data_IF_135333235876
#
_entry.id   IF_135333235876
#
_cell.length_a   1.000
_cell.length_b   1.000
_cell.length_c   1.000
_cell.angle_alpha   90.00
_cell.angle_beta   90.00
_cell.angle_gamma   90.00
#
_symmetry.space_group_name_H-M   'P 1'
#
loop_
_entity.id
_entity.type
_entity.pdbx_description
1 polymer ?
#
# COMPACT_ATOMS: atom_id res chain seq x y z
N UNK A 1 11.66 -28.02 3.48
CA UNK A 1 11.57 -27.05 3.32
C UNK A 1 10.81 -25.68 3.74
N UNK A 2 9.82 -25.49 3.90
CA UNK A 2 8.53 -24.75 4.92
C UNK A 2 8.93 -23.61 5.93
N UNK A 3 9.66 -24.55 6.70
CA UNK A 3 9.63 -24.10 8.16
C UNK A 3 11.35 -22.24 7.84
N UNK A 4 11.91 -22.90 7.03
CA UNK A 4 13.13 -22.02 6.49
C UNK A 4 12.38 -20.53 6.05
N UNK A 5 11.51 -20.78 5.39
CA UNK A 5 11.13 -19.54 4.21
C UNK A 5 9.80 -18.39 5.17
N UNK A 6 9.10 -19.26 6.16
CA UNK A 6 8.52 -18.22 6.71
C UNK A 6 9.15 -17.83 7.86
N UNK A 7 10.17 -18.24 8.29
CA UNK A 7 11.39 -17.31 9.24
C UNK A 7 11.80 -16.46 8.73
N UNK A 8 11.87 -16.71 7.05
CA UNK A 8 12.66 -15.56 6.89
C UNK A 8 12.32 -14.22 6.32
N UNK A 9 10.72 -15.00 5.89
CA UNK A 9 9.26 -13.88 6.29
C UNK A 9 9.08 -12.53 7.36
N UNK A 10 9.06 -13.69 8.48
CA UNK A 10 8.82 -12.95 9.57
C UNK A 10 10.18 -12.12 9.69
N UNK A 11 11.46 -12.51 9.71
CA UNK A 11 12.40 -11.38 9.39
C UNK A 11 12.54 -10.00 8.93
N UNK A 12 11.92 -10.44 7.45
CA UNK A 12 11.68 -9.00 6.57
C UNK A 12 10.42 -8.32 7.33
N UNK A 13 9.39 -8.95 7.69
CA UNK A 13 8.40 -7.92 7.78
C UNK A 13 8.70 -7.03 9.06
N UNK A 14 10.09 -7.79 10.19
CA UNK A 14 10.29 -6.88 11.26
C UNK A 14 11.14 -5.99 10.77
N UNK A 15 11.88 -6.45 9.97
CA UNK A 15 13.02 -5.05 9.11
C UNK A 15 12.11 -4.21 8.61
N UNK A 16 11.28 -4.53 7.65
CA UNK A 16 10.38 -3.29 6.63
C UNK A 16 9.80 -2.88 7.87
N UNK A 17 9.07 -3.53 9.34
CA UNK A 17 8.05 -2.48 9.96
C UNK A 17 9.07 -1.73 10.85
N UNK A 18 10.58 -1.94 11.55
CA UNK A 18 11.44 -1.07 11.55
C UNK A 18 11.93 -0.32 11.00
N UNK A 19 12.03 -0.31 9.98
CA UNK A 19 12.30 0.97 8.96
C UNK A 19 11.06 1.63 8.76
N UNK A 20 9.53 1.21 8.42
CA UNK A 20 9.21 2.18 8.31
C UNK A 20 8.63 3.02 9.48
N UNK A 21 9.22 2.39 10.59
CA UNK A 21 8.99 2.97 12.00
C UNK A 21 10.28 4.33 12.43
N UNK A 22 11.28 3.61 12.10
CA UNK A 22 12.47 5.01 11.66
C UNK A 22 12.33 6.18 10.74
N UNK A 23 11.90 5.81 9.80
CA UNK A 23 11.81 6.94 8.88
C UNK A 23 10.62 7.79 9.17
N UNK A 24 9.38 7.22 9.45
CA UNK A 24 8.66 7.82 10.52
C UNK A 24 8.84 8.74 11.80
N UNK A 25 9.27 8.03 12.74
CA UNK A 25 10.12 8.89 13.26
C UNK A 25 11.07 10.26 12.91
N UNK A 26 11.82 9.92 12.43
CA UNK A 26 12.45 10.75 11.42
C UNK A 26 12.03 12.14 10.69
N UNK A 27 10.70 11.29 9.77
CA UNK A 27 9.66 12.12 9.18
C UNK A 27 8.94 13.36 10.26
N UNK A 28 8.54 12.71 11.51
CA UNK A 28 8.20 13.75 12.52
C UNK A 28 8.80 14.92 13.12
N UNK A 29 10.11 13.89 13.55
CA UNK A 29 11.26 15.15 14.07
C UNK A 29 11.91 16.51 12.95
N UNK A 30 11.83 15.93 11.73
CA UNK A 30 12.05 16.99 10.95
C UNK A 30 10.63 17.91 10.42
N UNK A 31 9.75 17.18 10.55
CA UNK A 31 8.73 18.08 10.80
C UNK A 31 8.37 19.29 11.89
N UNK A 32 8.26 18.73 13.11
CA UNK A 32 9.26 19.03 14.22
C UNK A 32 9.91 20.32 14.25
N UNK A 33 11.02 19.98 13.64
CA UNK A 33 12.09 20.75 13.39
C UNK A 33 11.74 21.93 12.69
N UNK A 34 10.84 21.69 11.61
CA UNK A 34 10.27 23.16 10.54
C UNK A 34 9.39 23.36 11.09
N UNK A 35 8.56 22.71 11.86
CA UNK A 35 7.25 23.52 12.78
C UNK A 35 7.92 25.22 13.66
N UNK A 36 9.22 24.14 14.31
CA UNK A 36 9.84 25.50 14.79
C UNK A 36 10.28 26.56 14.69
N UNK A 37 10.56 26.31 13.00
CA UNK A 37 11.19 27.52 12.01
C UNK A 37 9.88 28.37 11.52
N UNK A 38 8.91 27.69 11.23
CA UNK A 38 7.80 28.39 10.27
C UNK A 38 6.47 28.60 10.81
N UNK A 39 6.33 28.48 12.27
CA UNK A 39 5.54 28.73 13.32
C UNK A 39 4.09 28.35 12.52
N UNK A 40 3.44 27.39 11.50
CA UNK A 40 2.73 27.54 10.79
C UNK A 40 1.86 26.41 10.77
N UNK A 41 0.33 26.33 11.58
CA UNK A 41 -0.49 26.10 11.88
C UNK A 41 -0.75 24.44 11.14
N UNK A 42 -1.19 25.40 9.82
CA UNK A 42 -1.90 24.65 8.64
C UNK A 42 -0.58 23.69 8.23
N UNK A 43 0.20 23.81 8.09
CA UNK A 43 1.56 22.93 7.53
C UNK A 43 1.88 21.68 8.84
N UNK A 44 1.30 22.16 10.30
CA UNK A 44 1.62 21.06 11.38
C UNK A 44 0.37 20.28 11.14
N UNK A 45 -0.74 20.43 10.84
CA UNK A 45 -2.09 19.88 10.95
C UNK A 45 -2.07 18.96 9.75
N UNK A 46 -1.58 19.54 8.84
CA UNK A 46 -1.80 18.64 7.22
C UNK A 46 -0.72 17.22 7.51
N UNK A 47 0.35 17.60 8.03
CA UNK A 47 1.26 16.34 8.87
C UNK A 47 0.84 15.23 9.89
N UNK A 48 0.24 16.15 10.67
CA UNK A 48 -0.29 15.01 11.43
C UNK A 48 -1.24 14.51 10.98
N UNK A 49 -1.98 14.83 10.37
CA UNK A 49 -3.07 13.95 9.46
C UNK A 49 -2.88 12.70 8.56
N UNK A 50 -1.43 13.20 7.78
CA UNK A 50 -1.03 12.48 6.78
C UNK A 50 -0.19 11.18 8.03
N UNK A 51 0.37 11.82 8.78
CA UNK A 51 0.87 10.77 10.15
C UNK A 51 -0.36 9.73 10.45
N UNK A 52 -1.50 10.39 10.99
CA UNK A 52 -2.00 9.07 11.44
C UNK A 52 -2.83 8.35 10.75
N UNK A 53 -3.02 8.79 9.23
CA UNK A 53 -3.59 8.31 7.89
C UNK A 53 -2.73 6.90 7.59
N UNK A 54 -1.64 7.31 7.64
CA UNK A 54 -0.31 6.07 7.54
C UNK A 54 -0.58 4.98 8.35
N UNK A 55 -0.44 5.70 9.61
CA UNK A 55 -0.58 4.34 11.00
C UNK A 55 -2.28 3.33 10.55
N UNK A 56 -3.01 4.42 10.90
CA UNK A 56 -3.88 3.75 10.67
C UNK A 56 -4.31 2.63 9.50
N UNK A 57 -3.94 2.99 8.77
CA UNK A 57 -4.33 2.01 7.64
C UNK A 57 -3.02 0.96 7.47
N UNK A 58 -1.96 1.36 7.98
CA UNK A 58 -0.64 0.49 7.84
C UNK A 58 -1.16 -0.89 8.85
N UNK A 59 -2.03 -0.44 10.08
CA UNK A 59 -2.12 -0.83 11.13
C UNK A 59 -3.73 -2.15 10.45
N UNK A 60 -4.36 -1.20 9.80
CA UNK A 60 -5.94 -1.95 9.15
C UNK A 60 -5.26 -3.32 8.20
N UNK A 61 -3.96 -2.89 7.23
CA UNK A 61 -3.50 -4.04 6.48
C UNK A 61 -3.13 -5.80 7.16
N UNK A 62 -2.83 -5.43 8.20
CA UNK A 62 -2.94 -6.49 9.47
C UNK A 62 -4.14 -7.13 10.85
N UNK A 63 -5.03 -6.13 10.68
CA UNK A 63 -6.15 -6.23 11.33
C UNK A 63 -7.02 -7.13 10.21
N UNK A 64 -6.99 -7.23 9.10
CA UNK A 64 -7.75 -7.47 7.81
C UNK A 64 -7.29 -8.79 7.56
N UNK A 65 -7.21 -9.97 7.63
CA UNK A 65 -7.16 -11.27 6.97
C UNK A 65 -7.68 -10.89 6.08
N UNK A 66 -7.03 -11.71 4.56
CA UNK A 66 -7.42 -12.14 3.28
C UNK A 66 -6.91 -13.30 3.31
N UNK A 67 -7.13 -14.49 4.41
CA UNK A 67 -6.78 -15.93 4.60
C UNK A 67 -8.20 -16.27 3.86
N UNK A 68 -8.33 -17.31 2.64
CA UNK A 68 -9.47 -18.26 2.04
C UNK A 68 -9.69 -19.18 2.99
N UNK A 69 -11.19 -19.28 3.47
CA UNK A 69 -11.11 -20.61 4.40
C UNK A 69 -11.72 -21.66 3.68
N UNK A 70 -12.10 -21.70 2.07
CA UNK A 70 -12.80 -22.61 1.70
C UNK A 70 -13.61 -22.47 1.61
N UNK A 71 -14.42 -22.85 0.52
CA UNK A 71 -15.79 -23.03 -0.24
C UNK A 71 -16.63 -24.71 0.85
N UNK A 72 -17.88 -24.40 1.32
CA UNK A 72 -18.28 -25.47 1.79
C UNK A 72 -19.61 -25.62 0.78
N UNK A 73 -18.88 -26.87 -0.09
CA UNK A 73 -20.00 -27.20 -1.39
C UNK A 73 -20.89 -27.73 -0.95
N UNK A 74 -21.86 -27.26 -1.49
CA UNK A 74 -23.18 -27.59 -1.35
C UNK A 74 -23.76 -29.60 -1.86
N UNK A 75 -24.46 -29.54 -1.56
CA UNK A 75 -24.44 -31.69 -2.38
C UNK A 75 -25.29 -31.10 -3.55
N UNK A 76 -24.46 -31.17 -4.86
CA UNK A 76 -25.10 -31.01 -6.02
C UNK A 76 -24.32 -30.23 -6.80
N UNK A 77 -23.31 -29.15 -6.52
CA UNK A 77 -22.23 -28.24 -7.36
C UNK A 77 -21.00 -29.05 -7.76
N UNK A 78 -21.28 -29.10 -9.04
CA UNK A 78 -19.86 -29.92 -9.73
C UNK A 78 -18.33 -29.20 -9.10
N UNK A 79 -17.75 -30.23 -8.49
CA UNK A 79 -16.54 -29.77 -8.29
C UNK A 79 -15.32 -29.55 -9.35
N UNK A 80 -15.28 -28.30 -9.34
CA UNK A 80 -14.07 -27.67 -9.87
C UNK A 80 -12.95 -27.94 -9.87
N UNK A 81 -12.17 -29.10 -10.36
CA UNK A 81 -10.97 -29.81 -9.78
C UNK A 81 -10.11 -28.69 -10.28
N UNK A 82 -10.18 -27.75 -11.08
CA UNK A 82 -9.39 -26.49 -10.92
C UNK A 82 -9.10 -25.49 -9.75
N UNK A 83 -10.01 -25.75 -8.72
CA UNK A 83 -10.37 -24.97 -7.98
C UNK A 83 -10.05 -25.48 -6.45
N UNK A 84 -8.88 -26.68 -6.62
CA UNK A 84 -8.74 -27.24 -5.40
C UNK A 84 -7.33 -27.00 -5.03
N UNK A 85 -6.84 -26.41 -3.99
CA UNK A 85 -5.34 -26.27 -3.58
C UNK A 85 -5.03 -27.26 -2.36
N UNK A 86 -3.81 -28.16 -3.23
CA UNK A 86 -3.42 -28.81 -2.00
C UNK A 86 -2.54 -29.22 -1.14
N UNK A 87 -1.94 -27.58 -1.32
CA UNK A 87 -0.99 -27.25 -0.02
C UNK A 87 -1.83 -26.72 1.30
N UNK A 88 -3.05 -26.28 1.05
CA UNK A 88 -3.97 -25.56 2.14
C UNK A 88 -5.31 -26.74 2.62
N UNK A 89 -5.58 -27.83 1.61
CA UNK A 89 -6.36 -28.44 1.30
C UNK A 89 -7.52 -28.29 1.78
N UNK A 90 -7.91 -27.26 0.66
CA UNK A 90 -9.36 -26.41 0.63
C UNK A 90 -9.40 -26.22 -1.11
N UNK A 91 -10.84 -26.32 -0.93
CA UNK A 91 -11.35 -25.90 -2.29
C UNK A 91 -11.52 -24.44 -2.23
N UNK A 92 -10.78 -23.47 -2.93
CA UNK A 92 -10.60 -22.11 -3.39
C UNK A 92 -12.18 -21.21 -3.85
N UNK A 93 -11.77 -20.09 -3.04
CA UNK A 93 -12.78 -19.26 -3.67
C UNK A 93 -12.49 -19.40 -5.13
N UNK A 94 -13.33 -18.62 -6.42
CA UNK A 94 -13.36 -18.08 -6.98
C UNK A 94 -12.01 -16.75 -7.37
N UNK A 95 -10.85 -16.54 -7.81
CA UNK A 95 -10.06 -15.31 -8.13
C UNK A 95 -9.34 -15.68 -6.53
N UNK A 96 -9.51 -16.85 -5.68
CA UNK A 96 -8.48 -16.95 -4.37
C UNK A 96 -7.19 -17.94 -5.32
N UNK A 97 -6.10 -17.49 -4.74
CA UNK A 97 -4.81 -17.98 -5.09
C UNK A 97 -3.58 -18.37 -3.90
N UNK A 98 -3.18 -19.16 -4.12
CA UNK A 98 -2.21 -19.96 -2.55
C UNK A 98 -0.76 -19.35 -3.19
N UNK A 99 -0.26 -18.29 -1.75
CA UNK A 99 0.89 -17.58 -1.75
C UNK A 99 1.64 -18.02 -1.20
N UNK A 100 3.08 -18.90 -1.73
CA UNK A 100 3.95 -19.73 -1.25
C UNK A 100 4.28 -18.90 0.12
N UNK A 101 4.63 -17.57 -0.09
CA UNK A 101 5.44 -16.59 0.82
C UNK A 101 4.40 -16.40 2.24
N UNK A 102 3.60 -16.19 1.89
CA UNK A 102 2.32 -16.39 3.36
C UNK A 102 1.42 -17.56 3.60
N UNK A 103 2.16 -18.74 3.52
CA UNK A 103 1.95 -20.31 2.86
C UNK A 103 0.00 -20.26 3.01
N UNK A 104 -0.28 -19.41 2.53
CA UNK A 104 -2.32 -19.74 2.61
C UNK A 104 -2.96 -19.32 1.54
N UNK A 105 -4.20 -19.56 1.15
CA UNK A 105 -4.66 -19.12 0.14
C UNK A 105 -5.38 -17.92 0.79
N UNK A 106 -5.25 -16.65 -0.24
CA UNK A 106 -6.00 -15.94 0.01
C UNK A 106 -6.91 -15.38 -1.06
N UNK A 107 -8.05 -14.56 -0.38
CA UNK A 107 -9.15 -14.31 -1.59
C UNK A 107 -8.70 -12.78 -1.87
N UNK A 108 -9.50 -13.29 -3.49
CA UNK A 108 -9.19 -12.35 -4.38
C UNK A 108 -7.87 -11.64 -4.81
N UNK A 109 -6.98 -12.47 -4.39
CA UNK A 109 -4.88 -12.45 -4.05
C UNK A 109 -4.59 -11.51 -5.48
N UNK A 110 -3.98 -10.42 -4.68
CA UNK A 110 -3.57 -9.16 -6.02
C UNK A 110 -2.23 -9.56 -5.96
N UNK A 111 -1.40 -9.12 -4.86
CA UNK A 111 0.17 -9.68 -4.99
C UNK A 111 0.76 -10.16 -3.38
N UNK A 112 1.95 -10.59 -3.24
CA UNK A 112 2.72 -10.23 -2.08
C UNK A 112 3.24 -9.41 -1.94
N UNK A 113 2.88 -8.01 -1.02
CA UNK A 113 3.58 -6.97 -1.21
C UNK A 113 4.96 -7.26 -0.32
N UNK A 114 6.32 -7.44 -1.00
CA UNK A 114 7.35 -7.33 -0.20
C UNK A 114 7.60 -6.39 0.71
N UNK A 115 6.87 -5.16 0.55
CA UNK A 115 7.35 -3.77 1.79
C UNK A 115 6.32 -4.05 2.38
N UNK A 116 5.85 -4.84 2.71
CA UNK A 116 4.56 -5.16 3.39
C UNK A 116 4.41 -6.11 4.67
N UNK A 117 5.56 -7.25 4.07
CA UNK A 117 5.60 -8.70 4.32
C UNK A 117 4.20 -9.58 4.16
N UNK A 118 3.06 -8.82 3.57
CA UNK A 118 1.82 -9.58 3.96
C UNK A 118 1.05 -9.24 2.37
N UNK A 119 0.61 -10.72 2.12
CA UNK A 119 -0.51 -10.48 1.17
C UNK A 119 -1.60 -9.33 1.13
N UNK A 120 -1.99 -8.90 -0.09
CA UNK A 120 -2.56 -7.53 -0.56
C UNK A 120 -4.16 -8.76 -1.15
N UNK A 121 -5.79 -8.69 -0.87
CA UNK A 121 -6.51 -9.06 -1.05
C UNK A 121 -7.45 -8.61 -1.00
N UNK A 122 -8.67 -9.44 -1.26
CA UNK A 122 -10.03 -8.83 -0.72
C UNK A 122 -10.59 -8.01 -0.03
N UNK A 123 -9.80 -8.33 1.54
CA UNK A 123 -10.26 -7.43 2.87
C UNK A 123 -9.06 -6.32 3.16
N UNK A 124 -7.99 -6.16 2.78
CA UNK A 124 -7.27 -4.82 2.77
C UNK A 124 -6.73 -4.31 1.58
N UNK A 125 -6.67 -4.70 0.54
CA UNK A 125 -6.86 -3.85 -0.62
C UNK A 125 -6.76 -2.89 -0.39
N UNK A 126 -8.24 -1.73 -0.29
CA UNK A 126 -8.50 -0.05 0.39
C UNK A 126 -7.57 0.49 1.20
N UNK A 127 -7.63 -0.28 2.10
CA UNK A 127 -6.08 0.02 2.90
C UNK A 127 -5.03 0.01 2.74
N UNK A 128 -4.42 -0.61 1.47
CA UNK A 128 -3.02 -0.69 0.74
C UNK A 128 -3.42 0.70 -0.33
N UNK A 129 -4.08 0.81 -0.82
CA UNK A 129 -4.39 1.94 -1.85
C UNK A 129 -4.37 3.55 -0.87
N UNK A 130 -4.81 3.55 0.24
CA UNK A 130 -5.02 4.71 1.01
C UNK A 130 -3.65 4.74 1.79
N UNK A 131 -2.86 3.46 1.74
CA UNK A 131 -1.83 4.06 2.66
C UNK A 131 -0.95 4.46 1.57
N UNK A 132 -0.71 3.69 0.17
CA UNK A 132 0.33 4.28 -0.81
C UNK A 132 -0.36 5.88 -0.99
N UNK A 133 -1.31 6.12 -1.15
CA UNK A 133 -1.63 8.05 -1.35
C UNK A 133 -1.40 8.90 -0.51
N UNK A 134 -1.59 8.28 1.10
CA UNK A 134 -1.02 9.13 2.20
C UNK A 134 -0.02 8.89 2.89
N UNK A 135 1.40 7.80 1.89
CA UNK A 135 2.67 7.98 2.50
C UNK A 135 3.00 8.43 1.25
N UNK A 136 2.37 9.02 0.12
CA UNK A 136 2.98 9.42 -1.27
C UNK A 136 3.04 10.72 -0.86
N UNK A 137 1.87 11.45 -0.43
CA UNK A 137 1.34 13.08 -0.08
C UNK A 137 2.70 13.41 0.96
N UNK A 138 2.61 12.72 2.21
CA UNK A 138 3.28 12.88 3.44
C UNK A 138 4.68 12.99 2.86
N UNK A 139 4.89 11.88 1.98
CA UNK A 139 6.36 11.86 2.02
C UNK A 139 6.79 13.29 1.04
N UNK A 140 6.09 13.67 -0.29
CA UNK A 140 6.38 14.62 -1.34
C UNK A 140 6.20 16.08 -0.52
N UNK A 141 5.19 16.06 0.41
CA UNK A 141 5.13 17.33 1.48
C UNK A 141 6.01 17.00 2.30
N UNK A 142 6.50 15.97 2.82
CA UNK A 142 8.23 16.39 3.85
C UNK A 142 9.17 17.14 2.57
N UNK A 143 9.36 16.39 1.70
CA UNK A 143 10.12 16.92 0.87
C UNK A 143 10.34 18.09 0.31
N UNK A 144 8.99 18.53 -0.24
CA UNK A 144 8.88 20.03 -0.71
C UNK A 144 9.39 21.07 0.40
N UNK A 145 8.30 20.98 1.86
CA UNK A 145 8.91 21.63 2.86
C UNK A 145 10.73 21.47 3.46
N UNK A 146 11.20 20.83 3.21
CA UNK A 146 12.54 20.38 3.60
C UNK A 146 13.03 21.47 2.46
N UNK A 147 13.12 21.47 1.28
CA UNK A 147 13.03 22.19 0.25
C UNK A 147 12.99 23.99 0.54
N UNK A 148 12.02 23.62 0.73
CA UNK A 148 11.10 25.39 1.48
C UNK A 148 11.81 25.88 2.69
N UNK A 149 12.44 24.93 3.27
CA UNK A 149 13.83 25.72 4.55
C UNK A 149 14.91 25.51 4.27
N UNK A 150 15.32 25.18 3.34
CA UNK A 150 16.55 24.80 2.80
C UNK A 150 17.22 25.94 2.70
N UNK A 151 17.03 27.16 2.65
CA UNK A 151 17.78 28.63 2.72
C UNK A 151 17.65 28.95 4.09
N UNK A 152 16.68 28.68 5.13
CA UNK A 152 17.19 28.57 6.74
C UNK A 152 17.88 27.93 7.29
N UNK A 153 18.15 26.03 6.53
CA UNK A 153 18.89 25.47 7.22
C UNK A 153 20.36 25.49 6.78
N UNK A 154 20.47 26.10 5.66
CA UNK A 154 22.10 25.71 4.87
C UNK A 154 22.25 26.86 4.68
N UNK A 155 23.54 27.98 4.78
CA UNK A 155 23.34 29.32 4.79
C UNK A 155 23.49 29.54 3.42
N UNK A 156 23.33 31.23 2.90
CA UNK A 156 23.58 31.66 1.21
C UNK A 156 24.14 30.69 0.52
N UNK A 157 24.92 30.06 0.77
CA UNK A 157 25.98 29.57 0.40
C UNK A 157 25.78 28.31 -0.10
N UNK A 158 24.22 27.97 0.41
CA UNK A 158 24.00 26.03 -0.47
C UNK A 158 23.18 26.08 -1.53
N UNK A 159 24.21 25.15 -2.60
CA UNK A 159 23.14 25.11 -3.65
C UNK A 159 22.34 24.30 -4.23
N UNK A 160 21.00 24.25 -4.31
CA UNK A 160 20.70 23.21 -4.23
C UNK A 160 20.61 22.35 -5.45
N UNK A 161 21.91 21.87 -6.04
CA UNK A 161 21.76 20.22 -6.40
C UNK A 161 22.33 20.15 -5.30
N UNK A 162 23.37 20.98 -4.10
CA UNK A 162 23.61 19.43 -2.80
C UNK A 162 22.57 19.31 -2.23
N UNK A 163 20.73 19.37 -2.16
CA UNK A 163 19.91 18.33 -2.09
C UNK A 163 20.20 17.03 -2.84
N UNK A 164 20.57 16.99 -4.03
CA UNK A 164 20.57 15.64 -4.36
C UNK A 164 21.98 14.90 -4.41
N UNK A 165 21.78 13.23 -3.80
CA UNK A 165 22.47 12.48 -4.12
C UNK A 165 23.24 12.22 -5.01
N UNK A 166 23.84 12.31 -5.54
CA UNK A 166 25.15 12.74 -5.41
C UNK A 166 26.39 13.57 -4.93
N UNK A 167 25.90 15.03 -5.23
CA UNK A 167 26.39 16.46 -4.53
C UNK A 167 26.32 16.22 -2.89
N UNK A 168 25.29 16.26 -2.38
CA UNK A 168 25.03 16.84 -1.45
C UNK A 168 26.35 15.60 -0.45
N UNK A 169 25.98 14.67 -0.71
CA UNK A 169 26.71 13.38 -0.11
C UNK A 169 28.50 13.49 -0.25
N UNK A 170 29.06 13.60 -1.45
CA UNK A 170 30.48 14.55 -1.58
C UNK A 170 31.23 15.54 -0.84
N UNK A 171 29.85 16.63 -0.57
CA UNK A 171 29.97 17.86 0.19
C UNK A 171 30.10 17.95 2.01
N UNK A 172 29.20 16.78 2.06
CA UNK A 172 29.57 16.36 3.40
C UNK A 172 30.96 15.21 3.56
N UNK A 173 30.95 14.74 2.83
CA UNK A 173 32.15 13.95 3.03
C UNK A 173 33.21 15.10 2.91
N UNK A 174 33.14 15.78 2.04
CA UNK A 174 34.66 17.51 1.77
C UNK A 174 34.30 18.08 3.33
N UNK A 175 33.25 17.96 4.26
CA UNK A 175 33.26 18.64 5.36
C UNK A 175 32.99 20.64 5.22
N UNK A 176 32.30 20.43 4.19
CA UNK A 176 31.88 21.59 4.00
C UNK A 176 30.10 22.11 4.14
N UNK A 177 29.47 20.85 4.77
CA UNK A 177 28.03 20.53 5.21
C UNK A 177 28.45 19.69 6.57
N UNK A 178 27.31 20.25 7.58
CA UNK A 178 27.10 19.75 8.98
C UNK A 178 26.35 18.99 8.95
N UNK A 179 26.53 17.97 10.07
CA UNK A 179 26.00 16.51 10.37
C UNK A 179 24.43 16.94 10.25
N UNK A 180 23.51 17.85 10.84
CA UNK A 180 22.50 18.37 10.40
C UNK A 180 21.28 18.68 9.19
N UNK A 181 23.06 18.93 8.12
CA UNK A 181 22.93 19.53 6.95
C UNK A 181 22.61 18.08 5.92
N UNK A 182 23.69 17.53 6.52
CA UNK A 182 23.60 16.03 5.62
C UNK A 182 22.43 14.94 5.94
N UNK A 183 22.28 15.25 7.30
CA UNK A 183 20.81 14.31 7.49
C UNK A 183 19.41 15.01 6.87
N UNK A 184 19.73 15.73 6.82
CA UNK A 184 18.58 16.71 6.19
C UNK A 184 18.38 16.40 4.47
N UNK A 185 19.51 15.90 3.81
CA UNK A 185 19.93 15.83 2.69
C UNK A 185 19.86 14.65 2.25
N UNK A 186 19.14 13.30 3.03
CA UNK A 186 19.31 11.85 3.32
C UNK A 186 17.81 11.75 3.39
N UNK A 187 17.30 12.45 4.44
CA UNK A 187 15.43 12.81 4.49
C UNK A 187 14.94 13.67 3.15
N UNK A 188 15.16 14.21 2.91
CA UNK A 188 14.74 15.07 1.23
C UNK A 188 15.04 13.88 0.06
N UNK A 189 16.14 12.97 0.37
CA UNK A 189 16.07 12.25 -1.07
C UNK A 189 15.37 11.35 -0.94
N UNK A 190 14.97 10.63 0.21
CA UNK A 190 14.65 9.18 0.64
C UNK A 190 13.46 9.64 0.70
N UNK A 191 12.67 11.15 1.01
CA UNK A 191 11.46 11.30 1.21
C UNK A 191 11.00 11.07 -0.57
N UNK A 192 11.97 12.13 -1.18
CA UNK A 192 11.20 11.68 -2.24
C UNK A 192 11.00 11.35 -2.81
N UNK A 193 11.95 9.92 -2.90
CA UNK A 193 12.08 8.31 -3.91
C UNK A 193 10.91 7.47 -3.43
N UNK A 194 10.32 7.62 -1.78
CA UNK A 194 9.18 6.82 -1.11
C UNK A 194 8.23 7.57 -1.98
N UNK A 195 8.13 8.92 -1.97
CA UNK A 195 6.41 9.83 -2.34
C UNK A 195 6.44 9.46 -3.92
N UNK A 196 7.41 9.47 -4.58
CA UNK A 196 7.42 9.12 -6.01
C UNK A 196 6.92 7.83 -6.13
N UNK A 197 7.67 6.90 -5.48
CA UNK A 197 7.31 5.19 -5.33
C UNK A 197 5.72 4.95 -5.17
N UNK A 198 5.69 5.91 -3.95
CA UNK A 198 4.12 5.40 -3.47
C UNK A 198 2.60 5.92 -4.40
N UNK A 199 3.54 6.98 -4.74
CA UNK A 199 2.73 7.50 -5.91
C UNK A 199 2.21 6.83 -7.43
N UNK A 200 2.96 6.04 -7.56
CA UNK A 200 3.21 5.12 -8.63
C UNK A 200 2.40 4.35 -7.99
N UNK A 201 2.88 3.12 -7.44
CA UNK A 201 1.93 2.24 -6.88
C UNK A 201 0.10 2.75 -6.15
N UNK A 202 -0.08 3.85 -5.92
CA UNK A 202 -1.56 4.55 -5.98
C UNK A 202 -1.87 4.44 -7.35
N UNK A 203 -1.06 5.40 -8.94
CA UNK A 203 -1.84 5.41 -10.02
C UNK A 203 -1.92 3.83 -10.56
N UNK A 204 -1.03 2.83 -10.16
CA UNK A 204 -1.15 1.44 -10.27
C UNK A 204 -2.62 0.72 -10.01
N UNK A 205 -2.70 0.46 -8.60
CA UNK A 205 -3.44 0.16 -8.33
C UNK A 205 -5.02 1.09 -8.65
N UNK A 206 -5.08 2.38 -9.02
CA UNK A 206 -6.37 2.90 -9.30
C UNK A 206 -6.59 2.74 -10.44
N UNK A 207 -5.64 2.53 -11.80
CA UNK A 207 -5.66 1.83 -12.93
C UNK A 207 -6.16 0.47 -12.94
N UNK A 208 -5.73 -0.36 -11.95
CA UNK A 208 -6.26 -1.67 -11.99
C UNK A 208 -7.72 -2.52 -11.42
N UNK A 209 -7.80 -1.44 -10.35
CA UNK A 209 -9.14 -1.48 -9.77
C UNK A 209 -10.34 -1.19 -10.71
N UNK A 210 -9.97 -0.13 -11.66
CA UNK A 210 -10.60 0.90 -12.58
C UNK A 210 -11.18 -0.48 -13.46
N UNK A 211 -10.66 -1.41 -14.18
CA UNK A 211 -11.05 -2.47 -14.84
C UNK A 211 -11.31 -3.62 -14.10
N UNK A 212 -11.66 -3.83 -12.79
CA UNK A 212 -12.17 -4.78 -11.73
C UNK A 212 -11.00 -6.04 -12.20
N UNK A 213 -9.74 -5.73 -12.48
CA UNK A 213 -8.54 -6.89 -12.58
C UNK A 213 -7.68 -6.99 -11.51
N UNK A 214 -7.00 -7.66 -10.73
CA UNK A 214 -5.87 -8.01 -10.09
C UNK A 214 -4.87 -8.23 -10.37
N UNK A 215 -4.39 -7.84 -9.84
CA UNK A 215 -1.95 -8.04 -10.56
C UNK A 215 -1.95 -9.04 -11.36
N UNK A 216 -2.63 -10.30 -10.19
CA UNK A 216 -2.11 -11.58 -10.80
C UNK A 216 -2.94 -11.82 -12.07
N UNK A 217 -4.29 -11.49 -12.31
CA UNK A 217 -5.19 -11.73 -13.47
C UNK A 217 -4.38 -11.19 -14.41
N UNK A 218 -4.34 -9.58 -14.52
CA UNK A 218 -3.24 -8.70 -15.26
C UNK A 218 -1.73 -9.58 -15.63
N UNK A 219 -1.24 -10.06 -14.74
CA UNK A 219 -0.28 -10.95 -15.30
C UNK A 219 -0.40 -12.03 -16.00
N UNK A 220 -1.44 -12.73 -15.84
CA UNK A 220 -1.56 -14.37 -16.05
C UNK A 220 -2.22 -14.34 -17.56
N UNK A 221 -2.08 -12.67 -17.80
CA UNK A 221 -2.86 -12.93 -19.58
C UNK A 221 -4.29 -13.22 -19.23
N UNK A 222 -4.88 -14.07 -17.94
CA UNK A 222 -6.46 -14.84 -18.35
C UNK A 222 -7.41 -13.88 -18.69
N UNK A 223 -7.81 -14.76 -20.06
CA UNK A 223 -8.70 -13.63 -20.21
C UNK A 223 -10.23 -13.14 -19.82
N UNK A 224 -9.98 -11.58 -19.63
CA UNK A 224 -10.76 -11.47 -18.84
C UNK A 224 -12.07 -11.17 -19.50
N UNK A 225 -13.11 -12.30 -19.42
CA UNK A 225 -14.28 -12.03 -20.36
C UNK A 225 -14.91 -10.58 -20.08
N UNK A 226 -15.35 -10.53 -21.63
CA UNK A 226 -15.75 -9.01 -22.48
C UNK A 226 -17.22 -9.22 -21.67
N UNK A 227 -17.58 -10.23 -20.97
CA UNK A 227 -18.93 -10.08 -20.17
C UNK A 227 -19.15 -8.96 -18.78
N UNK A 228 -17.74 -8.88 -18.54
CA UNK A 228 -17.42 -8.34 -17.28
C UNK A 228 -17.76 -7.08 -16.59
N UNK A 229 -17.13 -6.43 -18.41
CA UNK A 229 -17.17 -4.60 -18.58
C UNK A 229 -18.23 -3.89 -18.37
N UNK A 230 -19.48 -4.42 -18.32
CA UNK A 230 -20.89 -4.12 -18.12
C UNK A 230 -20.99 -3.01 -16.74
N UNK A 231 -20.26 -2.73 -15.52
CA UNK A 231 -19.89 -1.83 -14.91
C UNK A 231 -19.01 -0.51 -14.70
N UNK A 232 -19.78 0.83 -15.26
CA UNK A 232 -18.97 1.92 -15.24
C UNK A 232 -18.14 2.06 -14.05
N UNK A 233 -16.87 2.47 -14.73
CA UNK A 233 -15.33 3.17 -13.73
C UNK A 233 -15.83 3.49 -12.37
N UNK A 234 -16.69 4.24 -12.41
CA UNK A 234 -17.23 4.72 -10.83
C UNK A 234 -17.66 3.59 -10.23
N UNK A 235 -18.89 2.74 -10.56
CA UNK A 235 -19.07 1.60 -10.09
C UNK A 235 -18.24 0.49 -9.59
N UNK A 236 -17.10 0.16 -10.25
CA UNK A 236 -16.02 -0.49 -10.05
C UNK A 236 -15.30 0.05 -9.18
N UNK A 237 -14.88 1.33 -8.96
CA UNK A 237 -14.39 1.77 -7.86
C UNK A 237 -15.24 1.73 -6.59
N UNK A 238 -16.31 2.02 -6.40
CA UNK A 238 -17.30 2.15 -5.15
C UNK A 238 -17.75 0.65 -4.71
N UNK A 239 -17.33 -0.25 -5.66
CA UNK A 239 -17.39 -1.55 -5.36
C UNK A 239 -16.56 -2.01 -4.38
N UNK A 240 -15.18 -1.71 -4.56
CA UNK A 240 -14.01 -1.89 -3.59
C UNK A 240 -14.05 -0.87 -2.21
N UNK A 241 -14.52 0.63 -2.76
CA UNK A 241 -14.18 1.20 -1.71
C UNK A 241 -15.56 2.07 -0.94
N UNK A 242 -16.71 1.52 -1.13
CA UNK A 242 -18.12 1.96 -0.91
C UNK A 242 -18.19 3.22 -1.57
N UNK A 243 -19.58 3.95 -1.14
CA UNK A 243 -20.27 4.67 -1.72
C UNK A 243 -19.87 6.43 -0.92
N UNK A 244 -19.11 7.40 -1.65
CA UNK A 244 -18.90 8.34 -0.70
C UNK A 244 -17.46 8.51 -0.48
N UNK A 245 -17.04 10.00 -1.01
CA UNK A 245 -15.41 10.69 -1.01
C UNK A 245 -15.48 10.54 0.79
N UNK A 246 -15.84 10.77 1.69
CA UNK A 246 -15.55 10.13 2.98
C UNK A 246 -14.59 8.48 3.49
N UNK A 247 -14.80 8.04 2.77
CA UNK A 247 -14.01 6.51 2.64
C UNK A 247 -12.57 6.65 2.82
N UNK A 248 -12.20 7.77 1.81
CA UNK A 248 -10.64 8.68 1.39
C UNK A 248 -10.19 9.19 2.59
N UNK A 249 -10.99 9.89 3.24
CA UNK A 249 -10.64 10.72 4.12
C UNK A 249 -10.49 9.96 5.42
N UNK A 250 -11.06 9.38 6.05
CA UNK A 250 -11.70 8.90 7.42
C UNK A 250 -10.72 7.74 7.35
N UNK A 251 -10.02 7.07 8.02
CA UNK A 251 -9.69 5.93 8.36
C UNK A 251 -10.19 5.32 9.03
N UNK A 252 -10.94 3.92 9.04
CA UNK A 252 -12.36 3.22 9.92
C UNK A 252 -13.14 3.50 9.30
N UNK A 253 -13.24 2.48 8.27
CA UNK A 253 -14.92 1.56 8.06
C UNK A 253 -14.83 0.44 7.96
N UNK A 254 -14.65 0.01 9.36
CA UNK A 254 -14.86 -1.91 9.41
C UNK A 254 -15.82 -1.74 9.16
N UNK A 255 -16.37 -2.89 8.22
CA UNK A 255 -17.90 -3.06 8.26
C UNK A 255 -18.27 -3.41 6.53
N UNK A 256 -17.71 -2.20 6.21
CA UNK A 256 -18.40 -2.36 4.49
C UNK A 256 -17.61 -2.85 3.24
N UNK A 257 -16.92 -4.40 3.93
CA UNK A 257 -16.67 -5.25 2.66
C UNK A 257 -18.12 -6.14 2.80
N UNK A 258 -18.79 -6.60 1.54
CA UNK A 258 -20.09 -7.07 1.94
C UNK A 258 -19.40 -8.46 2.83
N UNK A 259 -19.92 -8.84 3.84
CA UNK A 259 -20.18 -10.26 4.30
C UNK A 259 -19.02 -11.00 3.65
N UNK A 260 -18.14 -11.69 3.87
CA UNK A 260 -17.44 -12.98 3.20
C UNK A 260 -17.84 -14.45 3.42
N UNK A 261 -19.39 -14.56 2.88
CA UNK A 261 -19.96 -16.02 2.32
C UNK A 261 -19.93 -16.32 1.10
N UNK A 262 -18.44 -16.03 0.94
CA UNK A 262 -18.23 -16.05 -0.70
C UNK A 262 -18.95 -16.00 -1.94
N UNK A 263 -19.57 -15.03 -2.13
CA UNK A 263 -20.66 -14.59 -3.05
C UNK A 263 -20.29 -13.30 -3.07
N UNK A 264 -19.31 -13.39 -4.53
CA UNK A 264 -19.14 -12.51 -5.40
C UNK A 264 -20.68 -12.23 -5.71
N UNK A 265 -21.12 -10.81 -6.40
CA UNK A 265 -22.37 -10.62 -7.09
C UNK A 265 -22.07 -11.59 -8.48
N UNK A 266 -23.00 -11.99 -8.65
CA UNK A 266 -23.66 -13.14 -10.25
C UNK A 266 -23.86 -12.26 -10.74
N UNK A 267 -22.69 -12.28 -12.22
CA UNK A 267 -23.73 -11.60 -12.88
C UNK A 267 -24.20 -12.47 -13.87
N UNK A 268 -25.21 -12.15 -14.65
CA UNK A 268 -26.02 -12.39 -15.55
C UNK A 268 -25.63 -13.61 -16.04
N UNK A 269 -24.43 -13.79 -16.52
CA UNK A 269 -23.41 -14.54 -17.37
C UNK A 269 -23.09 -15.79 -16.34
N UNK A 270 -23.40 -15.52 -15.26
CA UNK A 270 -22.96 -17.15 -14.01
C UNK A 270 -24.31 -17.98 -13.77
N UNK A 271 -25.03 -17.14 -14.66
CA UNK A 271 -26.84 -17.64 -14.72
C UNK A 271 -26.90 -18.60 -16.16
N UNK A 272 -26.17 -18.34 -16.84
CA UNK A 272 -26.29 -18.88 -18.32
C UNK A 272 -25.43 -20.29 -18.54
N UNK A 273 -24.66 -20.88 -17.24
CA UNK A 273 -23.96 -21.82 -16.75
C UNK A 273 -25.15 -22.79 -16.25
N UNK A 274 -25.99 -23.11 -16.85
CA UNK A 274 -27.05 -24.05 -16.15
C UNK A 274 -27.61 -25.15 -17.43
#
# INVERSE_FOLDING_TARGET
MAPVISKRIGLMRYGVMLFSLAYLGLSVATAIYILTLKKSILVTTIAIYCYIQVCANWRAMFVNSNKDHGIQVEEGLEKDIHNFCPECNIYKNKKSHHCPLCECCVLRHDHHCFFLGTCIGLNNQRYFVILCLYTGVGSLYLSLQIFLTSDWVFNRWFNYLELFMPFGYAFSLARTTTFSGALMVIVYNLSATIGMFCMYMFGLQVHLLSQSVTWHEFNSKTHVSKNQQILTMWSNFTTNFGHGLLHFIVPVMSGFLPSSKGKFPRTKSDERVY
#
